data_IF_846057871953
#
_entry.id   IF_846057871953
#
_cell.length_a   1.000
_cell.length_b   1.000
_cell.length_c   1.000
_cell.angle_alpha   90.00
_cell.angle_beta   90.00
_cell.angle_gamma   90.00
#
_symmetry.space_group_name_H-M   'P 1'
#
loop_
_entity.id
_entity.type
_entity.pdbx_description
1 polymer ?
#
# COMPACT_ATOMS: atom_id res chain seq x y z
N UNK A 1 -35.09 -0.67 12.92
CA UNK A 1 -35.43 -1.42 12.06
C UNK A 1 -34.86 -0.67 11.11
N UNK A 2 -33.95 -0.69 10.65
CA UNK A 2 -33.79 0.60 9.25
C UNK A 2 -34.27 -0.38 8.15
N UNK A 3 -35.68 -0.11 7.59
CA UNK A 3 -36.40 -0.57 6.33
C UNK A 3 -35.40 -0.02 5.09
N UNK A 4 -34.84 -1.09 4.52
CA UNK A 4 -33.64 -1.19 3.50
C UNK A 4 -34.85 -0.74 2.29
N UNK A 5 -34.54 0.42 1.86
CA UNK A 5 -35.48 1.00 0.86
C UNK A 5 -34.28 0.03 -0.20
N UNK A 6 -36.19 0.13 -0.92
CA UNK A 6 -35.24 -0.33 -2.50
C UNK A 6 -35.00 0.45 -3.77
N UNK A 7 -33.97 0.96 -3.62
CA UNK A 7 -33.95 1.87 -4.04
C UNK A 7 -32.48 2.00 -4.69
N UNK A 8 -31.93 2.60 -5.75
CA UNK A 8 -31.04 2.35 -6.12
C UNK A 8 -29.78 2.84 -5.22
N UNK A 9 -28.78 2.11 -4.83
CA UNK A 9 -28.09 2.12 -4.05
C UNK A 9 -26.06 3.37 -4.22
N UNK A 10 -26.44 4.77 -4.47
CA UNK A 10 -25.46 5.24 -5.21
C UNK A 10 -24.37 5.05 -5.21
N UNK A 11 -24.03 4.90 -4.35
CA UNK A 11 -22.33 4.35 -3.82
C UNK A 11 -21.86 3.27 -4.26
N UNK A 12 -22.94 2.37 -4.23
CA UNK A 12 -22.63 0.69 -5.05
C UNK A 12 -22.60 1.04 -6.94
N UNK A 13 -23.45 2.15 -7.08
CA UNK A 13 -23.56 2.58 -8.89
C UNK A 13 -21.88 3.25 -8.81
N UNK A 14 -21.53 4.30 -7.87
CA UNK A 14 -20.26 4.80 -8.28
C UNK A 14 -19.14 4.19 -8.30
N UNK A 15 -19.30 2.86 -7.08
CA UNK A 15 -17.84 1.96 -6.98
C UNK A 15 -18.27 1.05 -8.58
N UNK A 16 -19.20 0.74 -8.59
CA UNK A 16 -18.98 -0.32 -10.04
C UNK A 16 -18.47 0.83 -11.33
N UNK A 17 -18.73 2.27 -11.45
CA UNK A 17 -18.61 3.10 -12.51
C UNK A 17 -17.17 3.00 -12.54
N UNK A 18 -15.90 3.49 -11.03
CA UNK A 18 -14.66 3.09 -10.39
C UNK A 18 -14.31 1.99 -11.36
N UNK A 19 -14.83 0.49 -11.11
CA UNK A 19 -14.05 -0.70 -11.29
C UNK A 19 -14.24 -0.70 -12.68
N UNK A 20 -15.42 0.32 -13.67
CA UNK A 20 -15.16 -0.06 -14.99
C UNK A 20 -14.22 0.80 -15.62
N UNK A 21 -13.88 1.66 -15.25
CA UNK A 21 -12.91 2.92 -15.54
C UNK A 21 -11.91 2.28 -15.39
N UNK A 22 -11.14 2.10 -14.44
CA UNK A 22 -10.11 0.52 -13.86
C UNK A 22 -9.82 -0.65 -15.00
N UNK A 23 -10.81 -1.02 -15.37
CA UNK A 23 -10.79 -2.52 -15.83
C UNK A 23 -10.79 -3.27 -14.79
N UNK A 24 -11.64 -4.93 -15.44
CA UNK A 24 -11.32 -5.86 -14.52
C UNK A 24 -10.07 -5.97 -14.89
N UNK A 25 -9.54 -6.90 -15.80
CA UNK A 25 -8.16 -7.23 -16.13
C UNK A 25 -7.45 -6.71 -15.49
N UNK A 26 -6.93 -5.22 -15.22
CA UNK A 26 -6.01 -4.67 -14.43
C UNK A 26 -6.11 -4.68 -12.83
N UNK A 27 -6.94 -5.23 -12.26
CA UNK A 27 -6.85 -5.73 -11.06
C UNK A 27 -6.74 -7.02 -10.49
N UNK A 28 -5.96 -7.54 -9.99
CA UNK A 28 -5.25 -8.63 -9.49
C UNK A 28 -6.47 -9.16 -9.01
N UNK A 29 -6.38 -10.87 -8.82
CA UNK A 29 -7.61 -11.68 -8.10
C UNK A 29 -7.51 -11.79 -6.83
N UNK A 30 -7.02 -11.18 -5.89
CA UNK A 30 -7.31 -11.10 -4.25
C UNK A 30 -8.11 -9.79 -3.89
N UNK A 31 -7.33 -8.96 -4.71
CA UNK A 31 -8.37 -7.69 -4.77
C UNK A 31 -9.56 -7.57 -5.23
N UNK A 32 -9.56 -8.15 -6.33
CA UNK A 32 -11.06 -8.44 -6.96
C UNK A 32 -12.04 -8.96 -6.00
N UNK A 33 -11.82 -10.36 -5.67
CA UNK A 33 -12.27 -11.41 -4.70
C UNK A 33 -12.60 -10.30 -4.00
N UNK A 34 -11.76 -10.08 -2.97
CA UNK A 34 -12.46 -9.41 -1.85
C UNK A 34 -13.31 -7.95 -2.05
N UNK A 35 -12.83 -7.69 -3.00
CA UNK A 35 -14.20 -6.52 -3.44
C UNK A 35 -15.23 -7.01 -3.54
N UNK A 36 -15.40 -8.02 -4.60
CA UNK A 36 -16.62 -8.73 -4.90
C UNK A 36 -16.99 -9.47 -3.31
N UNK A 37 -16.80 -10.21 -2.60
CA UNK A 37 -17.32 -10.32 -1.18
C UNK A 37 -17.51 -9.18 -0.55
N UNK A 38 -16.97 -8.17 0.13
CA UNK A 38 -17.58 -6.92 0.72
C UNK A 38 -18.98 -6.57 -0.23
N UNK A 39 -19.22 -6.15 -1.91
CA UNK A 39 -20.24 -6.04 -2.18
C UNK A 39 -21.28 -6.70 -1.88
N UNK A 40 -21.15 -8.12 -2.37
CA UNK A 40 -21.75 -9.23 -1.98
C UNK A 40 -22.61 -9.35 -0.76
N UNK A 41 -21.92 -9.43 0.49
CA UNK A 41 -22.24 -9.23 2.08
C UNK A 41 -23.19 -7.94 2.04
N UNK A 42 -23.05 -6.82 1.31
CA UNK A 42 -23.87 -5.77 1.54
C UNK A 42 -24.74 -5.50 0.99
N UNK A 43 -24.79 -6.27 -0.18
CA UNK A 43 -26.37 -6.57 -1.14
C UNK A 43 -27.09 -7.51 -0.21
N UNK A 44 -26.45 -8.69 -0.03
CA UNK A 44 -26.68 -9.83 0.65
C UNK A 44 -26.52 -10.12 1.91
N UNK A 45 -26.83 -9.47 2.72
CA UNK A 45 -26.26 -9.73 4.37
C UNK A 45 -26.77 -11.24 4.73
N UNK A 46 -25.81 -11.67 5.28
CA UNK A 46 -25.91 -13.26 5.77
C UNK A 46 -26.88 -13.20 7.32
N UNK A 47 -26.56 -11.92 8.00
CA UNK A 47 -26.82 -11.39 9.21
C UNK A 47 -27.21 -9.96 8.91
N UNK A 48 -28.26 -9.58 9.97
CA UNK A 48 -28.54 -8.18 10.33
C UNK A 48 -27.53 -7.69 11.10
N UNK A 49 -26.70 -6.35 10.69
CA UNK A 49 -25.49 -5.63 11.02
C UNK A 49 -25.70 -5.62 12.84
N UNK A 50 -26.90 -5.74 13.57
CA UNK A 50 -26.64 -5.69 14.75
C UNK A 50 -26.53 -7.77 15.45
N UNK A 51 -26.07 -8.52 14.66
CA UNK A 51 -25.94 -9.70 14.70
C UNK A 51 -24.78 -9.89 14.36
N UNK A 52 -23.73 -8.91 12.84
CA UNK A 52 -22.67 -8.92 12.71
C UNK A 52 -21.53 -8.37 13.15
N UNK A 53 -21.89 -6.64 13.85
CA UNK A 53 -20.99 -6.31 14.04
C UNK A 53 -20.20 -6.83 15.75
N UNK A 54 -19.03 -6.48 15.88
CA UNK A 54 -18.20 -6.81 17.06
C UNK A 54 -18.14 -5.80 18.01
N UNK A 55 -18.44 -6.51 19.04
CA UNK A 55 -18.37 -5.90 20.61
C UNK A 55 -17.69 -6.56 21.71
N UNK A 56 -16.84 -6.08 22.51
CA UNK A 56 -16.88 -6.64 24.16
C UNK A 56 -17.91 -7.57 24.32
N UNK A 57 -18.67 -7.23 24.59
CA UNK A 57 -20.14 -7.47 25.09
C UNK A 57 -20.84 -8.91 24.75
N UNK A 58 -20.67 -9.03 23.26
CA UNK A 58 -20.74 -9.84 22.35
C UNK A 58 -19.90 -11.43 22.41
N UNK A 59 -18.32 -10.92 21.85
CA UNK A 59 -17.61 -11.68 21.45
C UNK A 59 -16.99 -12.19 22.58
N UNK A 60 -16.67 -11.95 23.87
CA UNK A 60 -15.74 -12.06 25.41
C UNK A 60 -16.73 -12.83 25.95
N UNK A 61 -18.36 -12.35 26.47
CA UNK A 61 -19.42 -12.46 27.75
C UNK A 61 -20.17 -13.50 27.09
N UNK A 62 -20.61 -13.17 26.03
CA UNK A 62 -21.66 -14.32 24.93
C UNK A 62 -21.23 -15.13 24.26
N UNK A 63 -19.61 -14.94 24.10
CA UNK A 63 -19.08 -16.06 23.23
C UNK A 63 -19.15 -16.14 21.73
N UNK A 64 -20.01 -14.74 21.04
CA UNK A 64 -20.78 -14.97 19.82
C UNK A 64 -19.09 -14.57 18.64
N UNK A 65 -18.05 -15.45 18.65
CA UNK A 65 -17.26 -15.52 17.88
C UNK A 65 -17.34 -15.26 16.32
N UNK A 66 -18.53 -15.68 15.75
CA UNK A 66 -18.16 -15.66 14.36
C UNK A 66 -18.83 -13.80 14.06
N UNK A 67 -18.47 -12.69 14.53
CA UNK A 67 -18.38 -11.72 14.93
C UNK A 67 -16.98 -11.06 14.43
N UNK A 68 -16.36 -11.53 14.64
CA UNK A 68 -15.05 -11.59 14.46
C UNK A 68 -14.87 -11.52 13.22
N UNK A 69 -15.16 -12.69 12.56
CA UNK A 69 -14.69 -12.67 10.72
C UNK A 69 -16.04 -12.08 10.04
N UNK A 70 -17.40 -11.58 10.43
CA UNK A 70 -18.35 -11.15 9.67
C UNK A 70 -18.11 -9.34 9.80
N UNK A 71 -17.53 -9.12 11.06
CA UNK A 71 -17.72 -7.69 11.18
C UNK A 71 -17.07 -7.07 10.01
N UNK A 72 -15.85 -7.42 9.75
CA UNK A 72 -15.16 -6.69 8.65
C UNK A 72 -15.51 -6.70 7.30
N UNK A 73 -16.12 -7.64 6.92
CA UNK A 73 -17.28 -7.71 5.46
C UNK A 73 -18.30 -6.77 5.76
N UNK A 74 -19.19 -6.51 6.68
CA UNK A 74 -20.30 -5.69 6.71
C UNK A 74 -19.57 -4.29 6.59
N UNK A 75 -21.21 -3.55 6.48
CA UNK A 75 -20.41 -2.17 6.13
C UNK A 75 -22.34 -1.45 6.57
N UNK A 76 -22.47 -0.30 7.15
CA UNK A 76 -23.36 0.10 7.44
C UNK A 76 -24.00 0.54 7.11
N UNK A 77 -23.78 1.63 5.57
CA UNK A 77 -24.48 2.07 4.58
C UNK A 77 -23.54 2.15 3.37
N UNK A 78 -24.03 2.12 2.07
CA UNK A 78 -23.73 2.37 0.91
C UNK A 78 -22.37 3.69 0.48
N UNK A 79 -22.67 4.61 1.31
CA UNK A 79 -21.32 5.48 1.08
C UNK A 79 -20.34 4.64 2.12
N UNK A 80 -20.26 4.03 3.22
CA UNK A 80 -19.52 3.38 4.25
C UNK A 80 -18.69 1.91 3.06
N UNK A 81 -19.48 1.17 2.49
CA UNK A 81 -18.73 0.21 1.65
C UNK A 81 -18.42 1.04 0.46
N UNK A 82 -18.63 2.36 -0.02
CA UNK A 82 -18.22 2.63 -1.62
C UNK A 82 -17.07 3.37 -1.11
N UNK A 83 -16.45 4.09 0.24
CA UNK A 83 -14.81 4.74 0.32
C UNK A 83 -14.02 3.54 0.95
N UNK A 84 -14.35 2.16 1.68
CA UNK A 84 -14.16 1.40 1.61
C UNK A 84 -13.37 0.66 0.13
N UNK A 85 -14.22 0.39 -0.64
CA UNK A 85 -13.90 -0.44 -1.38
C UNK A 85 -13.11 0.46 -2.55
N UNK A 86 -13.13 1.61 -2.24
CA UNK A 86 -12.31 2.72 -3.48
C UNK A 86 -10.90 2.61 -3.00
N UNK A 87 -10.88 2.54 -1.76
CA UNK A 87 -9.86 2.54 -0.78
C UNK A 87 -8.92 1.06 -1.16
N UNK A 88 -9.83 -0.09 -1.06
CA UNK A 88 -8.82 -1.30 -1.50
C UNK A 88 -8.52 -1.39 -2.73
N UNK A 89 -9.33 -1.15 -3.72
CA UNK A 89 -9.03 -0.97 -4.98
C UNK A 89 -7.71 -0.24 -5.46
N UNK A 90 -7.45 0.52 -4.40
CA UNK A 90 -5.85 1.62 -5.04
C UNK A 90 -4.99 0.76 -4.36
N UNK A 91 -5.09 0.67 -2.91
CA UNK A 91 -3.84 -0.14 -1.93
C UNK A 91 -3.94 -1.58 -2.47
N UNK A 92 -5.17 -2.03 -2.77
CA UNK A 92 -4.62 -3.44 -3.19
C UNK A 92 -4.00 -4.22 -4.35
N UNK A 93 -4.26 -3.15 -5.50
CA UNK A 93 -3.88 -3.32 -6.88
C UNK A 93 -2.17 -3.19 -6.41
N UNK A 94 -1.59 -2.21 -5.53
CA UNK A 94 -0.21 -1.63 -5.60
C UNK A 94 0.83 -2.87 -4.63
N UNK A 95 -0.43 -3.13 -3.46
CA UNK A 95 0.32 -4.35 -2.60
C UNK A 95 0.25 -5.12 -3.00
N UNK A 96 -0.93 -5.93 -3.96
CA UNK A 96 -0.98 -7.40 -4.85
C UNK A 96 0.12 -7.85 -5.54
N UNK A 97 0.09 -6.31 -6.69
CA UNK A 97 1.44 -6.68 -7.35
C UNK A 97 3.11 -6.40 -6.62
N UNK A 98 2.89 -6.01 -5.52
CA UNK A 98 4.40 -6.30 -5.08
C UNK A 98 4.59 -7.14 -4.11
N UNK A 99 3.86 -7.91 -3.41
CA UNK A 99 4.24 -9.15 -2.26
C UNK A 99 3.06 -10.37 -3.04
N UNK A 100 2.33 -10.24 -4.21
CA UNK A 100 2.20 -11.68 -4.88
C UNK A 100 0.56 -11.73 -4.57
N UNK A 101 -0.27 -12.45 -5.41
CA UNK A 101 -1.47 -12.59 -5.02
C UNK A 101 -1.62 -13.57 -3.84
N UNK A 102 -0.79 -14.65 -3.33
CA UNK A 102 -0.97 -15.86 -2.27
C UNK A 102 -0.85 -15.31 -0.92
N UNK A 103 0.64 -14.54 -0.47
CA UNK A 103 0.77 -13.63 0.17
C UNK A 103 0.09 -12.87 0.39
N UNK A 104 -0.64 -11.84 -0.18
CA UNK A 104 -1.40 -10.91 -0.22
C UNK A 104 -2.81 -11.30 0.59
N UNK A 105 -3.27 -12.39 -0.10
CA UNK A 105 -4.05 -13.09 0.40
C UNK A 105 -4.15 -13.58 1.81
N UNK A 106 -3.28 -14.21 1.76
CA UNK A 106 -3.00 -14.57 3.48
C UNK A 106 -3.04 -13.30 4.25
N UNK A 107 -1.95 -12.37 4.18
CA UNK A 107 -2.34 -10.93 4.71
C UNK A 107 -3.69 -10.83 4.97
N UNK A 108 -4.60 -10.61 3.81
CA UNK A 108 -6.03 -10.04 3.68
C UNK A 108 -6.70 -11.04 4.85
N UNK A 109 -6.86 -12.24 4.78
CA UNK A 109 -7.37 -13.11 6.07
C UNK A 109 -6.70 -12.77 7.20
N UNK A 110 -5.42 -12.56 7.75
CA UNK A 110 -4.90 -12.87 8.87
C UNK A 110 -5.39 -11.74 9.57
N UNK A 111 -4.90 -10.29 8.49
CA UNK A 111 -5.35 -9.07 9.06
C UNK A 111 -7.19 -9.02 9.56
N UNK A 112 -7.85 -9.32 8.85
CA UNK A 112 -9.60 -9.29 9.07
C UNK A 112 -9.53 -9.99 10.21
N UNK A 113 -9.06 -11.01 11.04
CA UNK A 113 -8.99 -11.73 12.43
C UNK A 113 -8.64 -10.71 13.62
N UNK A 114 -6.84 -10.38 12.63
CA UNK A 114 -6.35 -9.21 14.17
C UNK A 114 -6.93 -8.66 14.19
N UNK A 115 -7.04 -7.16 13.65
CA UNK A 115 -7.99 -6.00 13.49
C UNK A 115 -9.33 -6.21 14.64
N UNK A 116 -9.56 -6.98 14.11
CA UNK A 116 -10.95 -7.96 15.30
C UNK A 116 -10.74 -7.90 16.34
N UNK A 117 -9.63 -8.62 16.63
CA UNK A 117 -9.07 -9.12 18.09
C UNK A 117 -8.20 -8.57 18.80
N UNK A 118 -7.70 -7.08 18.15
CA UNK A 118 -7.22 -5.85 18.86
C UNK A 118 -7.69 -5.01 19.10
N UNK A 119 -9.35 -4.63 18.00
CA UNK A 119 -9.84 -3.88 18.36
C UNK A 119 -10.71 -4.55 19.66
N UNK A 120 -11.11 -5.41 20.04
CA UNK A 120 -11.92 -6.29 20.75
C UNK A 120 -11.30 -5.84 22.79
N UNK A 121 -9.54 -6.02 22.13
CA UNK A 121 -8.37 -6.18 23.63
C UNK A 121 -8.32 -4.13 23.38
N UNK A 122 -8.44 -3.36 22.85
CA UNK A 122 -8.43 -2.35 22.72
C UNK A 122 -9.50 -1.45 23.63
N UNK A 123 -11.13 -1.56 23.33
CA UNK A 123 -12.18 -1.82 23.90
C UNK A 123 -12.46 -2.11 25.22
N UNK A 124 -11.84 -3.09 25.33
CA UNK A 124 -11.94 -3.93 26.91
C UNK A 124 -10.89 -2.96 27.75
N UNK A 125 -9.58 -2.57 27.80
CA UNK A 125 -9.01 -1.86 28.15
C UNK A 125 -9.07 -0.59 28.50
N UNK A 126 -10.02 0.08 27.79
CA UNK A 126 -10.39 1.50 27.60
C UNK A 126 -12.17 1.41 28.57
N UNK A 127 -12.62 0.38 28.46
CA UNK A 127 -13.64 0.08 29.40
C UNK A 127 -13.40 -0.42 30.95
N UNK A 128 -12.24 -0.92 31.02
CA UNK A 128 -11.54 -0.72 32.92
C UNK A 128 -10.54 0.41 33.36
N UNK A 129 -9.94 0.75 32.30
CA UNK A 129 -9.38 2.30 32.70
C UNK A 129 -10.08 3.37 32.61
N UNK A 130 -10.79 3.53 32.43
CA UNK A 130 -11.86 4.69 32.29
C UNK A 130 -13.48 4.80 33.40
N UNK A 131 -13.24 3.08 33.70
CA UNK A 131 -14.54 2.66 34.11
C UNK A 131 -15.78 2.73 33.77
N UNK A 132 -15.79 3.21 32.41
CA UNK A 132 -17.32 3.17 31.23
C UNK A 132 -17.58 1.61 30.97
N UNK A 133 -18.38 1.39 30.96
CA UNK A 133 -18.85 0.30 30.79
C UNK A 133 -19.47 0.15 28.77
N UNK A 134 -19.77 1.25 28.60
CA UNK A 134 -19.88 2.00 27.24
C UNK A 134 -19.15 1.24 26.26
N UNK A 135 -17.65 1.46 26.51
CA UNK A 135 -16.64 0.73 25.60
C UNK A 135 -17.04 -0.47 25.18
N UNK A 136 -17.61 -1.14 26.29
CA UNK A 136 -17.97 -3.17 25.86
C UNK A 136 -19.09 -3.35 25.43
N UNK A 137 -19.94 -2.21 24.77
CA UNK A 137 -21.12 -2.26 24.30
C UNK A 137 -21.25 -1.43 22.55
N UNK A 138 -19.90 -0.69 22.24
CA UNK A 138 -19.53 -0.31 21.33
C UNK A 138 -19.45 -1.21 20.18
N UNK A 139 -20.14 -1.10 19.08
CA UNK A 139 -20.32 -2.03 17.94
C UNK A 139 -20.17 -1.39 16.82
N UNK A 140 -18.75 -2.30 16.32
CA UNK A 140 -18.27 -1.83 14.92
C UNK A 140 -18.04 -3.33 14.04
N UNK A 141 -18.30 -1.95 12.84
CA UNK A 141 -18.44 -2.76 11.40
C UNK A 141 -17.38 -2.49 10.13
N UNK A 142 -16.83 -3.07 9.38
CA UNK A 142 -16.53 -2.76 8.03
C UNK A 142 -14.94 -3.02 8.20
N UNK A 143 -14.58 -3.04 6.99
CA UNK A 143 -13.40 -3.08 6.12
C UNK A 143 -12.05 -2.49 6.66
N UNK A 144 -12.52 -0.86 6.93
CA UNK A 144 -11.98 0.66 7.35
C UNK A 144 -10.91 -0.09 8.35
N UNK A 145 -10.93 -1.18 9.20
CA UNK A 145 -9.33 -1.37 9.93
C UNK A 145 -8.94 -2.23 9.31
N UNK A 146 -9.04 -3.15 8.45
CA UNK A 146 -7.91 -3.81 7.48
C UNK A 146 -7.37 -2.63 6.56
N UNK A 147 -8.47 -1.89 5.70
CA UNK A 147 -7.60 -1.02 4.91
C UNK A 147 -6.76 0.09 6.03
N UNK A 148 -6.62 0.63 7.05
CA UNK A 148 -5.52 0.94 8.22
C UNK A 148 -4.12 0.49 7.88
N UNK A 149 -4.41 -0.63 8.56
CA UNK A 149 -3.39 -1.89 8.25
C UNK A 149 -2.58 -1.81 6.85
N UNK A 150 -3.56 -2.17 5.66
CA UNK A 150 -2.97 -2.03 4.44
C UNK A 150 -2.47 -0.75 4.23
N UNK A 151 -2.82 0.59 4.76
CA UNK A 151 -2.31 1.73 4.64
C UNK A 151 -0.50 2.20 5.15
N UNK A 152 -0.79 1.19 6.26
CA UNK A 152 0.84 1.23 6.93
C UNK A 152 1.44 0.22 5.99
N UNK A 153 1.82 -0.44 5.76
CA UNK A 153 1.92 -1.56 4.64
C UNK A 153 2.79 -0.61 3.70
N UNK A 154 1.36 -0.17 2.83
CA UNK A 154 2.08 0.93 2.02
C UNK A 154 2.64 1.76 1.99
N UNK A 155 2.39 2.45 2.96
CA UNK A 155 3.41 3.21 3.55
C UNK A 155 4.87 2.79 3.75
N UNK A 156 4.90 1.63 4.40
CA UNK A 156 6.19 1.37 4.41
C UNK A 156 6.98 0.64 3.06
N UNK A 157 6.44 0.30 1.97
CA UNK A 157 6.93 0.13 1.29
C UNK A 157 7.01 0.81 -0.12
N UNK A 158 6.37 2.57 -0.07
CA UNK A 158 6.66 3.44 -0.36
C UNK A 158 7.30 4.68 0.37
N UNK A 159 8.39 4.26 0.75
CA UNK A 159 8.25 5.46 2.52
C UNK A 159 8.84 6.89 1.32
N UNK A 160 9.45 7.15 0.43
CA UNK A 160 9.68 8.37 -0.12
C UNK A 160 8.60 9.10 -0.81
N UNK A 161 7.70 8.74 -0.50
CA UNK A 161 6.40 9.34 -1.51
C UNK A 161 5.45 10.33 -0.46
N UNK A 162 4.56 10.96 -0.77
CA UNK A 162 3.62 12.39 0.02
C UNK A 162 2.34 11.80 -0.75
N UNK A 163 1.28 11.96 0.17
CA UNK A 163 -0.11 11.63 0.32
C UNK A 163 -0.68 12.93 0.47
N UNK A 164 -1.70 13.14 -0.59
CA UNK A 164 -2.26 14.68 -0.23
C UNK A 164 -3.42 14.27 0.89
N UNK A 165 -3.65 14.55 1.45
CA UNK A 165 -4.86 14.24 2.74
C UNK A 165 -5.36 16.03 2.88
N UNK A 166 -6.41 16.43 2.48
CA UNK A 166 -7.73 17.57 2.79
C UNK A 166 -6.86 18.89 2.26
N UNK A 167 -5.51 18.74 1.60
CA UNK A 167 -5.10 19.79 0.52
C UNK A 167 -3.51 19.80 1.14
N UNK A 168 -3.67 19.20 2.61
CA UNK A 168 -2.11 19.21 3.15
C UNK A 168 -1.47 17.93 2.30
N UNK A 169 -0.33 18.13 1.83
CA UNK A 169 0.93 17.51 1.00
C UNK A 169 1.85 16.99 2.49
N UNK A 170 1.67 15.70 2.93
CA UNK A 170 1.70 14.73 4.06
C UNK A 170 2.74 13.42 3.71
N UNK A 171 3.99 13.33 4.19
CA UNK A 171 4.74 12.44 3.99
C UNK A 171 4.19 10.99 4.40
N UNK A 172 4.30 10.23 3.62
CA UNK A 172 3.70 8.72 3.88
C UNK A 172 3.89 8.14 5.14
N UNK A 173 4.98 8.70 5.62
CA UNK A 173 5.39 7.90 7.20
C UNK A 173 4.29 8.57 8.25
N UNK A 174 3.85 9.57 7.96
CA UNK A 174 2.70 10.06 8.67
C UNK A 174 1.48 10.24 8.45
N UNK A 175 1.00 9.66 7.18
CA UNK A 175 -0.20 9.96 6.24
C UNK A 175 -1.30 8.73 7.10
N UNK A 176 -0.79 7.62 7.76
CA UNK A 176 -1.69 7.04 8.24
C UNK A 176 -2.66 7.38 9.61
N UNK A 177 -1.45 8.56 10.50
CA UNK A 177 -1.99 9.17 11.59
C UNK A 177 -2.80 10.48 11.37
N UNK A 178 -2.30 10.88 10.19
CA UNK A 178 -3.20 12.22 9.97
C UNK A 178 -4.64 11.85 9.37
N UNK A 179 -4.64 10.39 8.34
CA UNK A 179 -5.90 9.71 7.88
C UNK A 179 -6.79 9.52 9.16
N UNK A 180 -6.06 9.44 10.40
CA UNK A 180 -7.44 8.54 11.09
C UNK A 180 -7.50 10.05 12.10
N UNK A 181 -7.11 10.97 12.17
CA UNK A 181 -7.19 12.46 12.32
C UNK A 181 -9.05 12.98 12.02
N UNK A 182 -8.63 12.31 10.69
CA UNK A 182 -9.51 13.13 10.16
C UNK A 182 -10.64 12.81 9.40
N UNK A 183 -10.37 11.20 9.51
CA UNK A 183 -11.83 10.70 9.43
C UNK A 183 -12.63 10.67 11.32
N UNK A 184 -11.96 10.80 11.39
CA UNK A 184 -12.67 10.55 13.31
C UNK A 184 -13.20 12.21 13.64
N UNK A 185 -12.71 13.62 12.50
CA UNK A 185 -13.28 14.95 12.94
C UNK A 185 -13.99 14.79 11.89
N UNK A 186 -14.31 14.39 11.01
CA UNK A 186 -15.07 14.49 9.32
C UNK A 186 -15.88 13.06 9.97
N UNK A 187 -16.14 12.19 10.22
CA UNK A 187 -17.25 11.38 10.73
C UNK A 187 -16.63 10.61 12.11
N UNK A 188 -17.53 11.83 13.30
CA UNK A 188 -17.16 10.99 14.61
C UNK A 188 -17.80 9.82 14.97
N UNK A 189 -18.87 9.42 14.02
CA UNK A 189 -19.84 7.98 14.42
C UNK A 189 -18.32 6.86 13.68
N UNK A 190 -17.49 6.89 13.08
CA UNK A 190 -17.01 5.85 13.19
C UNK A 190 -15.69 5.46 14.24
N UNK A 191 -15.55 4.09 14.35
CA UNK A 191 -14.80 3.60 15.09
C UNK A 191 -13.39 4.25 15.59
N UNK A 192 -12.79 5.18 16.30
CA UNK A 192 -11.34 5.27 16.17
C UNK A 192 -11.01 3.89 16.93
N UNK A 193 -11.47 3.15 17.41
CA UNK A 193 -9.95 2.33 17.86
C UNK A 193 -10.37 1.51 17.29
N UNK A 194 -11.39 1.19 16.08
CA UNK A 194 -11.33 -0.10 14.93
C UNK A 194 -10.30 0.32 14.13
N UNK A 195 -9.96 1.78 13.95
CA UNK A 195 -9.08 2.27 12.93
C UNK A 195 -7.63 1.80 13.75
N UNK A 196 -7.28 2.75 14.97
CA UNK A 196 -6.04 2.14 15.67
C UNK A 196 -6.01 0.93 15.72
N UNK A 197 -6.53 -0.02 15.58
CA UNK A 197 -6.24 -1.29 15.98
C UNK A 197 -6.11 -1.98 14.71
N UNK A 198 -6.23 -1.44 13.20
CA UNK A 198 -5.83 -1.90 12.08
C UNK A 198 -4.45 -0.91 11.70
N UNK A 199 -4.00 0.09 12.24
CA UNK A 199 -2.82 1.08 12.15
C UNK A 199 -1.68 0.01 13.05
N UNK A 200 -2.10 -0.55 14.79
CA UNK A 200 -1.54 -1.43 15.35
C UNK A 200 -0.93 -2.31 14.50
N UNK A 201 -2.00 -3.28 14.43
CA UNK A 201 -1.46 -4.76 13.84
C UNK A 201 -0.45 -4.13 11.76
N UNK A 202 -1.05 -3.34 11.09
CA UNK A 202 -0.08 -2.64 10.21
C UNK A 202 1.34 -2.45 10.54
N UNK A 203 1.74 -2.22 11.54
CA UNK A 203 2.90 -1.51 12.57
C UNK A 203 3.69 -2.72 12.84
N UNK A 204 2.96 -3.74 13.43
CA UNK A 204 3.33 -5.30 13.95
C UNK A 204 3.72 -6.02 12.90
N UNK A 205 2.98 -6.08 11.73
CA UNK A 205 3.82 -6.53 10.47
C UNK A 205 4.93 -5.76 10.25
N UNK A 206 5.30 -4.45 10.12
CA UNK A 206 6.26 -3.79 9.07
C UNK A 206 7.26 -3.83 10.28
N UNK A 207 7.16 -3.97 11.82
CA UNK A 207 8.61 -3.88 12.52
C UNK A 207 8.67 -5.13 13.28
N UNK A 208 8.43 -6.29 12.22
CA UNK A 208 8.80 -7.47 11.95
C UNK A 208 8.29 -8.60 12.73
N UNK A 209 8.01 -9.15 13.99
CA UNK A 209 7.22 -9.92 14.67
C UNK A 209 6.17 -10.93 13.81
N UNK A 210 5.01 -9.54 13.75
CA UNK A 210 3.81 -10.47 12.95
C UNK A 210 4.58 -10.94 11.39
N UNK A 211 5.67 -10.52 10.70
CA UNK A 211 5.34 -11.14 9.65
C UNK A 211 6.27 -11.96 9.75
N UNK A 212 7.05 -12.53 10.54
CA UNK A 212 8.15 -13.49 11.34
C UNK A 212 7.16 -14.93 11.41
N UNK A 213 5.88 -14.15 12.52
CA UNK A 213 5.10 -15.41 12.66
C UNK A 213 4.43 -15.89 11.23
N UNK A 214 4.09 -15.23 10.55
CA UNK A 214 3.23 -15.46 9.72
C UNK A 214 4.18 -16.24 8.61
N UNK A 215 5.70 -15.75 8.37
CA UNK A 215 6.49 -16.48 8.18
C UNK A 215 6.55 -18.15 8.23
N UNK A 216 7.14 -18.22 9.79
CA UNK A 216 6.94 -19.43 10.01
C UNK A 216 5.66 -20.34 10.23
N UNK A 217 4.78 -19.84 10.39
CA UNK A 217 3.01 -20.88 9.70
C UNK A 217 3.75 -21.29 8.35
N UNK A 218 3.54 -20.70 7.36
CA UNK A 218 4.42 -20.92 6.43
C UNK A 218 5.32 -22.01 6.04
N UNK A 219 5.80 -22.66 7.06
CA UNK A 219 6.98 -23.66 6.89
C UNK A 219 8.11 -22.96 6.10
N UNK A 220 8.21 -21.68 6.28
CA UNK A 220 9.58 -20.79 5.77
C UNK A 220 9.68 -20.66 4.34
N UNK A 221 8.39 -21.24 3.72
CA UNK A 221 7.92 -21.06 2.15
C UNK A 221 7.88 -19.57 1.77
N UNK A 222 9.13 -18.35 1.74
CA UNK A 222 8.65 -17.52 1.08
C UNK A 222 7.99 -17.89 -0.42
N UNK A 223 6.52 -17.44 -0.32
CA UNK A 223 5.88 -17.59 -1.76
C UNK A 223 6.67 -16.29 -2.57
N UNK A 224 6.87 -16.50 -3.49
CA UNK A 224 8.52 -15.58 -4.88
C UNK A 224 7.39 -14.23 -4.51
N UNK A 225 8.30 -13.48 -3.74
CA UNK A 225 7.51 -12.07 -4.32
C UNK A 225 8.10 -11.65 -5.41
N UNK A 226 7.45 -11.39 -6.23
CA UNK A 226 8.43 -11.22 -7.61
C UNK A 226 9.15 -9.97 -7.91
N UNK A 227 9.56 -9.29 -6.69
CA UNK A 227 10.65 -8.43 -6.13
C UNK A 227 11.94 -8.71 -5.25
N UNK A 228 12.98 -9.23 -5.33
CA UNK A 228 14.08 -9.49 -4.31
C UNK A 228 13.98 -7.97 -3.47
N UNK A 229 14.52 -7.78 -2.11
CA UNK A 229 14.22 -6.83 -1.08
C UNK A 229 15.85 -6.54 -1.83
N UNK A 230 16.19 -5.75 -2.38
CA UNK A 230 17.19 -5.13 -2.44
C UNK A 230 17.34 -3.91 -1.13
N UNK A 231 17.49 -4.69 0.45
CA UNK A 231 18.55 -4.00 1.19
C UNK A 231 18.98 -3.35 0.85
N UNK A 232 18.84 -1.91 0.70
CA UNK A 232 19.58 -1.35 0.57
C UNK A 232 20.22 -0.50 2.51
N UNK A 233 21.04 -1.95 2.72
CA UNK A 233 22.05 -1.86 3.57
C UNK A 233 23.34 -0.90 3.46
N UNK A 234 23.17 0.70 3.91
CA UNK A 234 23.93 1.72 3.78
C UNK A 234 24.35 0.95 5.99
N UNK A 235 25.08 0.10 5.60
CA UNK A 235 26.17 -0.44 6.76
C UNK A 235 27.34 0.32 6.64
N UNK A 236 27.93 1.29 7.21
CA UNK A 236 29.42 2.02 7.22
C UNK A 236 30.01 0.68 8.09
N UNK A 237 31.54 0.48 6.93
CA UNK A 237 32.17 -0.48 7.39
C UNK A 237 33.21 -1.15 8.55
N UNK A 238 33.05 -2.11 8.63
CA UNK A 238 34.48 -2.74 9.26
C UNK A 238 34.72 -4.11 8.35
N UNK A 239 35.77 -4.11 8.00
CA UNK A 239 36.24 -5.02 7.36
C UNK A 239 36.98 -6.43 8.17
N UNK A 240 36.30 -7.46 8.62
CA UNK A 240 37.57 -8.51 9.01
C UNK A 240 36.83 -9.37 8.46
N UNK A 241 38.37 -9.95 7.93
CA UNK A 241 38.97 -11.19 6.92
C UNK A 241 38.56 -12.72 7.84
N UNK A 242 37.63 -13.31 7.62
CA UNK A 242 38.07 -14.86 8.04
C UNK A 242 37.60 -15.79 6.94
N UNK A 243 38.53 -16.59 6.73
CA UNK A 243 38.02 -17.53 5.08
C UNK A 243 37.02 -18.49 5.61
N UNK A 244 36.26 -19.08 4.68
CA UNK A 244 35.86 -20.30 4.91
C UNK A 244 35.76 -20.38 3.00
N UNK A 245 35.71 -21.94 1.98
CA UNK A 245 35.38 -21.75 0.88
C UNK A 245 34.38 -22.30 0.72
N UNK A 246 33.58 -21.84 -0.22
CA UNK A 246 32.66 -22.61 -0.65
C UNK A 246 31.06 -21.33 -1.15
N UNK A 247 31.57 -20.30 -2.19
CA UNK A 247 30.82 -19.69 -3.08
C UNK A 247 30.45 -20.46 -4.34
N UNK A 248 29.50 -20.75 -4.81
CA UNK A 248 29.34 -21.11 -6.72
C UNK A 248 29.52 -19.36 -6.97
N UNK A 249 30.74 -20.00 -8.46
CA UNK A 249 30.64 -18.38 -8.71
C UNK A 249 29.36 -17.71 -9.98
N UNK A 250 29.65 -16.19 -8.85
CA UNK A 250 28.85 -15.44 -9.42
C UNK A 250 28.58 -14.93 -11.21
N UNK A 251 27.57 -15.62 -11.85
CA UNK A 251 27.28 -15.13 -13.14
C UNK A 251 27.32 -13.83 -13.51
N UNK A 252 28.04 -13.16 -12.67
CA UNK A 252 27.94 -11.67 -13.19
C UNK A 252 28.73 -11.79 -14.55
N UNK A 253 29.50 -12.62 -15.09
CA UNK A 253 30.22 -12.38 -16.33
C UNK A 253 29.25 -13.07 -17.33
N UNK A 254 28.41 -13.55 -16.98
CA UNK A 254 26.77 -13.36 -17.96
C UNK A 254 26.18 -12.49 -18.31
N UNK A 255 26.25 -11.41 -17.44
CA UNK A 255 25.49 -10.19 -18.07
C UNK A 255 26.22 -9.25 -18.65
N UNK A 256 27.42 -9.46 -18.20
CA UNK A 256 28.46 -8.20 -18.30
C UNK A 256 29.50 -8.88 -19.78
N UNK A 257 29.26 -10.21 -20.12
CA UNK A 257 30.40 -10.77 -21.35
C UNK A 257 31.08 -10.27 -20.92
N UNK A 258 31.80 -10.81 -19.59
CA UNK A 258 33.16 -10.95 -19.13
C UNK A 258 33.88 -9.10 -19.70
N UNK A 259 33.55 -7.96 -19.96
CA UNK A 259 33.77 -6.87 -19.57
C UNK A 259 34.27 -6.26 -18.05
N UNK A 260 34.88 -5.25 -17.89
CA UNK A 260 35.17 -4.57 -16.54
C UNK A 260 34.37 -3.35 -16.84
N UNK A 261 33.86 -2.60 -15.56
CA UNK A 261 33.21 -1.41 -15.51
C UNK A 261 33.76 -0.27 -16.62
N UNK A 262 34.87 -0.13 -16.29
CA UNK A 262 35.51 0.82 -17.48
C UNK A 262 34.84 0.70 -18.94
N UNK A 263 35.29 -0.79 -19.31
CA UNK A 263 34.91 -1.16 -20.73
C UNK A 263 33.63 -1.05 -20.98
N UNK A 264 32.80 -1.70 -19.57
CA UNK A 264 30.95 -1.21 -20.13
C UNK A 264 30.81 0.35 -20.79
N UNK A 265 31.80 1.28 -19.57
CA UNK A 265 31.43 2.79 -19.39
C UNK A 265 31.76 2.82 -20.88
N UNK A 266 32.95 2.73 -21.30
CA UNK A 266 33.46 3.10 -22.65
C UNK A 266 32.39 2.94 -24.02
N UNK A 267 31.79 1.77 -23.74
CA UNK A 267 31.12 0.90 -24.85
C UNK A 267 29.54 1.55 -25.13
N UNK A 268 28.96 1.74 -23.56
CA UNK A 268 27.78 3.10 -23.44
C UNK A 268 28.34 4.08 -24.28
N UNK A 269 29.32 4.80 -23.81
CA UNK A 269 29.58 6.30 -24.37
C UNK A 269 29.90 6.19 -25.47
N UNK A 270 30.62 5.11 -26.30
CA UNK A 270 31.24 4.77 -27.70
C UNK A 270 29.22 4.61 -28.55
N UNK A 271 28.87 3.87 -27.95
CA UNK A 271 27.34 3.00 -28.48
C UNK A 271 26.30 4.85 -28.30
N UNK A 272 26.03 5.38 -27.58
CA UNK A 272 25.56 7.06 -27.33
C UNK A 272 26.15 8.04 -28.36
N UNK A 273 27.34 7.64 -28.09
CA UNK A 273 27.85 8.87 -29.61
C UNK A 273 27.61 8.51 -31.21
N UNK A 274 27.78 6.81 -31.46
CA UNK A 274 27.13 6.45 -32.42
C UNK A 274 25.76 6.30 -33.43
N UNK A 275 24.82 6.23 -32.25
CA UNK A 275 23.38 6.43 -32.35
C UNK A 275 23.29 8.10 -32.69
N UNK A 276 24.21 8.82 -31.80
CA UNK A 276 23.98 10.35 -32.47
C UNK A 276 24.44 10.55 -33.86
N UNK A 277 25.33 10.07 -34.77
CA UNK A 277 26.04 10.03 -35.97
C UNK A 277 24.85 9.45 -36.75
N UNK A 278 24.03 8.47 -36.44
CA UNK A 278 23.51 7.32 -37.10
C UNK A 278 21.82 8.23 -37.33
N UNK A 279 21.34 9.29 -36.48
CA UNK A 279 20.28 9.78 -37.26
C UNK A 279 20.12 11.08 -37.90
N UNK A 280 20.98 11.64 -38.38
CA UNK A 280 20.94 12.78 -39.82
C UNK A 280 20.20 12.35 -40.72
N UNK A 281 19.21 11.62 -41.02
CA UNK A 281 18.50 11.20 -42.49
C UNK A 281 17.16 10.96 -41.93
N UNK A 282 15.71 11.75 -42.15
CA UNK A 282 14.40 11.76 -42.02
C UNK A 282 13.81 11.57 -40.73
N UNK A 283 13.76 13.07 -40.48
CA UNK A 283 12.58 13.13 -39.23
C UNK A 283 11.80 14.54 -40.04
N UNK A 284 10.74 14.57 -40.73
CA UNK A 284 9.67 15.55 -41.01
C UNK A 284 8.92 15.85 -39.76
N UNK A 285 8.69 17.10 -39.58
CA UNK A 285 7.99 17.31 -38.79
C UNK A 285 7.14 16.92 -37.60
N UNK A 286 7.38 17.80 -36.03
CA UNK A 286 5.74 17.19 -35.66
C UNK A 286 5.80 16.86 -34.61
N UNK A 287 6.84 16.70 -33.03
CA UNK A 287 6.73 16.67 -31.68
C UNK A 287 8.49 16.79 -30.98
N UNK A 288 8.81 18.21 -30.44
CA UNK A 288 9.36 17.77 -30.41
C UNK A 288 9.64 17.84 -28.59
N UNK A 289 10.51 17.37 -27.90
CA UNK A 289 10.78 16.82 -26.77
C UNK A 289 10.60 18.29 -25.83
N UNK A 290 10.28 18.12 -24.63
CA UNK A 290 10.08 19.68 -23.88
C UNK A 290 11.50 19.57 -23.30
N UNK A 291 12.47 20.87 -23.69
CA UNK A 291 13.68 21.19 -23.24
C UNK A 291 14.80 21.63 -23.82
N UNK A 292 14.98 21.43 -25.52
CA UNK A 292 15.99 21.90 -26.03
C UNK A 292 15.77 22.91 -27.39
N UNK A 293 15.97 24.44 -26.77
CA UNK A 293 15.95 25.07 -27.99
C UNK A 293 17.24 26.05 -28.47
N UNK A 294 18.44 24.94 -28.39
CA UNK A 294 19.56 25.16 -28.95
C UNK A 294 20.08 24.26 -29.70
N UNK A 295 20.63 24.02 -31.31
CA UNK A 295 21.26 23.25 -31.95
C UNK A 295 22.64 22.63 -31.48
N UNK A 296 23.54 22.10 -30.72
CA UNK A 296 25.50 21.67 -30.08
C UNK A 296 25.68 22.32 -31.08
N UNK A 297 25.94 22.95 -32.25
CA UNK A 297 26.88 23.47 -32.98
C UNK A 297 27.17 24.93 -32.46
N UNK A 298 26.39 25.51 -31.44
CA UNK A 298 26.40 27.16 -31.40
C UNK A 298 26.40 27.85 -30.38
N UNK A 299 27.00 26.55 -29.18
CA UNK A 299 27.60 27.20 -28.19
C UNK A 299 28.85 26.78 -27.49
N UNK A 300 30.03 27.27 -27.35
CA UNK A 300 31.25 26.06 -26.61
C UNK A 300 30.94 26.58 -25.85
N UNK A 301 31.79 25.40 -25.14
CA UNK A 301 31.77 24.61 -23.66
C UNK A 301 31.41 25.75 -22.60
N UNK A 302 32.52 27.12 -22.67
CA UNK A 302 32.37 27.71 -21.91
C UNK A 302 31.13 28.43 -21.51
N UNK A 303 30.43 28.52 -22.71
CA UNK A 303 29.55 29.48 -22.68
C UNK A 303 28.12 28.39 -22.18
N UNK A 304 28.30 27.30 -22.22
CA UNK A 304 27.76 26.54 -21.27
C UNK A 304 27.52 26.45 -19.81
N UNK A 305 28.77 26.68 -19.51
CA UNK A 305 28.89 26.85 -18.35
C UNK A 305 28.29 28.07 -17.10
N UNK A 306 28.58 29.46 -18.08
CA UNK A 306 28.09 29.91 -18.04
C UNK A 306 26.98 30.55 -17.66
N UNK A 307 25.85 29.95 -19.09
CA UNK A 307 24.49 29.60 -18.74
C UNK A 307 24.17 28.82 -17.24
N UNK A 308 24.93 27.85 -16.61
CA UNK A 308 24.84 26.54 -15.86
C UNK A 308 24.83 27.95 -14.19
N UNK A 309 25.74 28.89 -14.60
CA UNK A 309 26.25 29.66 -13.16
C UNK A 309 25.04 30.78 -12.79
N UNK A 310 24.90 31.23 -14.35
CA UNK A 310 23.26 32.62 -13.59
C UNK A 310 21.95 31.61 -13.39
N UNK A 311 21.74 30.43 -13.97
CA UNK A 311 21.07 29.35 -12.94
C UNK A 311 21.01 29.55 -11.65
N UNK A 312 22.19 29.52 -10.98
CA UNK A 312 22.27 29.18 -9.14
C UNK A 312 22.04 30.51 -8.96
N UNK A 313 22.81 31.62 -9.40
CA UNK A 313 22.32 32.67 -8.85
C UNK A 313 21.00 33.47 -8.93
N UNK A 314 20.06 32.93 -9.26
CA UNK A 314 18.63 33.29 -9.54
C UNK A 314 17.49 32.81 -8.70
N UNK A 315 18.39 31.75 -7.80
CA UNK A 315 17.56 30.82 -7.06
C UNK A 315 18.29 31.21 -5.62
N UNK A 316 19.42 32.18 -5.43
CA UNK A 316 19.19 32.88 -4.19
C UNK A 316 18.74 33.97 -3.91
#
# INVERSE_FOLDING_TARGET
MQRRHKGLNPGVLFLLSQLYQVGFNNIPPVTLATLAVNIFFFLQPLKPLDKACISVNYCLYKKDWHRLYLSAFHHADDWHLYFNMVSLLWKGIKLEKRLGTMWFGYIIVLFSLLVGAVYLFLEAILAELLGDPLYEHHCAVGFSGVLFALKVLNNYYHPGGSTNIMGLNVSNKYSCWLELLAIHVLNPRSSFAGHLAGILVGLMYTMGPLKIFMTACTGGHVFPTGFSEQRNNYRTGNFRYSGSPFYPPNNYDMYTGGLTEEEQFERAVSNSLRERGSNTRHYTSERRPYGFWLSPEELSAEELRRQRLNRFERWQ
#
